data_IF_127227422851
#
_entry.id   IF_127227422851
#
_cell.length_a   1.000
_cell.length_b   1.000
_cell.length_c   1.000
_cell.angle_alpha   90.00
_cell.angle_beta   90.00
_cell.angle_gamma   90.00
#
_symmetry.space_group_name_H-M   'P 1'
#
loop_
_entity.id
_entity.type
_entity.pdbx_description
1 polymer ?
#
# COMPACT_ATOMS: atom_id res chain seq x y z
N UNK A 1 52.69 -42.47 26.45
CA UNK A 1 52.18 -40.92 26.30
C UNK A 1 51.31 -41.13 24.93
N UNK A 2 50.84 -41.52 23.93
CA UNK A 2 49.54 -41.32 23.23
C UNK A 2 48.61 -41.15 23.57
N UNK A 3 47.98 -41.71 24.72
CA UNK A 3 46.55 -42.02 24.77
C UNK A 3 46.02 -40.75 25.57
N UNK A 4 46.88 -39.97 26.22
CA UNK A 4 45.90 -38.48 26.74
C UNK A 4 46.38 -37.66 25.54
N UNK A 5 46.73 -37.57 24.26
CA UNK A 5 46.48 -36.33 23.37
C UNK A 5 45.68 -36.70 22.68
N UNK A 6 45.01 -37.95 22.60
CA UNK A 6 43.95 -38.41 21.41
C UNK A 6 42.58 -37.82 22.68
N UNK A 7 42.01 -38.16 23.83
CA UNK A 7 40.83 -37.29 24.45
C UNK A 7 41.35 -35.68 24.26
N UNK A 8 42.02 -35.54 24.50
CA UNK A 8 42.50 -33.74 24.14
C UNK A 8 41.87 -33.49 22.89
N UNK A 9 42.31 -34.32 21.63
CA UNK A 9 41.84 -33.57 20.68
C UNK A 9 39.96 -33.94 20.17
N UNK A 10 39.60 -34.77 20.88
CA UNK A 10 38.14 -35.29 20.85
C UNK A 10 37.05 -34.27 21.56
N UNK A 11 37.63 -33.53 22.65
CA UNK A 11 37.31 -32.69 23.66
C UNK A 11 37.31 -30.98 22.56
N UNK A 12 37.99 -30.76 22.28
CA UNK A 12 38.10 -29.90 21.45
C UNK A 12 37.63 -29.76 20.00
N UNK A 13 36.88 -30.83 19.42
CA UNK A 13 35.75 -30.79 18.31
C UNK A 13 34.76 -30.96 18.87
N UNK A 14 34.14 -31.32 19.70
CA UNK A 14 32.78 -31.24 20.53
C UNK A 14 32.21 -29.66 20.63
N UNK A 15 33.40 -29.50 21.12
CA UNK A 15 33.25 -27.85 21.54
C UNK A 15 32.96 -26.77 20.29
N UNK A 16 33.65 -27.28 19.45
CA UNK A 16 33.83 -26.58 17.92
C UNK A 16 32.68 -26.34 17.00
N UNK A 17 31.64 -27.25 17.58
CA UNK A 17 30.22 -27.84 16.98
C UNK A 17 29.08 -27.12 17.51
N UNK A 18 29.21 -27.01 18.58
CA UNK A 18 28.09 -25.56 19.25
C UNK A 18 28.13 -24.14 18.63
N UNK A 19 28.40 -23.98 17.57
CA UNK A 19 28.49 -22.82 16.57
C UNK A 19 27.36 -22.71 15.60
N UNK A 20 26.20 -24.29 16.01
CA UNK A 20 25.37 -24.39 15.18
C UNK A 20 24.34 -22.99 15.28
N UNK A 21 24.31 -22.00 14.60
CA UNK A 21 22.81 -21.57 14.32
C UNK A 21 21.82 -21.02 15.34
N UNK A 22 22.64 -20.02 16.10
CA UNK A 22 21.27 -19.25 15.96
C UNK A 22 20.88 -18.74 14.33
N UNK A 23 19.96 -19.25 14.52
CA UNK A 23 18.73 -18.73 13.19
C UNK A 23 18.16 -17.68 13.97
N UNK A 24 18.55 -16.33 13.18
CA UNK A 24 17.84 -15.12 14.41
C UNK A 24 16.47 -15.23 13.53
N UNK A 25 15.54 -15.66 14.43
CA UNK A 25 14.17 -16.11 14.03
C UNK A 25 13.44 -14.56 13.30
N UNK A 26 13.25 -15.30 11.66
CA UNK A 26 12.94 -14.27 11.01
C UNK A 26 11.77 -13.19 11.58
N UNK A 27 11.70 -11.91 11.05
CA UNK A 27 10.83 -11.17 11.78
C UNK A 27 9.40 -10.98 10.82
N UNK A 28 8.56 -11.49 11.22
CA UNK A 28 7.07 -11.81 10.52
C UNK A 28 6.01 -10.64 10.83
N UNK A 29 6.09 -10.13 9.32
CA UNK A 29 5.03 -8.65 9.05
C UNK A 29 3.94 -8.99 8.47
N UNK A 30 2.99 -8.57 9.06
CA UNK A 30 2.07 -8.61 8.04
C UNK A 30 0.98 -7.41 7.71
N UNK A 31 0.69 -6.86 6.59
CA UNK A 31 0.44 -5.80 5.57
C UNK A 31 -0.93 -5.87 4.93
N UNK A 32 -2.16 -5.40 5.46
CA UNK A 32 -2.84 -5.33 5.41
C UNK A 32 -3.65 -4.07 4.12
N UNK A 33 -3.68 -4.53 3.03
CA UNK A 33 -4.36 -3.42 2.12
C UNK A 33 -5.90 -3.69 1.14
N UNK A 34 -6.24 -2.82 0.66
CA UNK A 34 -7.72 -2.81 0.13
C UNK A 34 -7.07 -2.67 -1.95
N UNK A 35 -5.69 -3.02 -1.97
CA UNK A 35 -5.83 -2.75 -3.96
C UNK A 35 -6.25 -4.18 -4.00
N UNK A 36 -6.97 -3.96 -5.40
CA UNK A 36 -8.21 -4.74 -5.78
C UNK A 36 -7.18 -4.87 -7.64
N UNK A 37 -7.53 -6.07 -8.23
CA UNK A 37 -7.60 -6.14 -9.79
C UNK A 37 -6.06 -5.68 -10.31
N UNK A 38 -5.48 -4.83 -10.98
CA UNK A 38 -4.07 -4.70 -11.27
C UNK A 38 -3.46 -4.26 -10.54
N UNK A 39 -3.71 -3.46 -9.48
CA UNK A 39 -2.84 -3.29 -8.33
C UNK A 39 -2.70 -4.37 -7.41
N UNK A 40 -3.32 -5.20 -7.19
CA UNK A 40 -3.22 -6.28 -6.25
C UNK A 40 -1.25 -6.86 -7.13
N UNK A 41 -1.32 -7.38 -8.34
CA UNK A 41 -0.22 -7.51 -8.71
C UNK A 41 1.07 -6.40 -8.48
N UNK A 42 0.65 -5.24 -8.01
CA UNK A 42 2.07 -4.38 -8.24
C UNK A 42 2.21 -4.10 -6.32
N UNK A 43 1.21 -4.25 -5.56
CA UNK A 43 1.72 -4.67 -3.90
C UNK A 43 2.69 -6.05 -4.13
N UNK A 44 1.88 -6.98 -4.66
CA UNK A 44 2.96 -8.55 -4.66
C UNK A 44 3.89 -8.51 -5.23
N UNK A 45 4.70 -7.28 -6.37
CA UNK A 45 5.49 -7.02 -6.78
C UNK A 45 6.71 -5.63 -5.57
N UNK A 46 5.89 -5.17 -5.06
CA UNK A 46 6.46 -4.58 -4.04
C UNK A 46 7.19 -5.54 -2.86
N UNK A 47 6.18 -6.28 -2.19
CA UNK A 47 6.47 -7.37 -1.16
C UNK A 47 7.44 -8.11 -1.38
N UNK A 48 7.51 -8.84 -2.45
CA UNK A 48 8.50 -9.98 -3.26
C UNK A 48 9.81 -9.66 -3.51
N UNK A 49 10.08 -8.08 -3.42
CA UNK A 49 10.76 -7.14 -3.77
C UNK A 49 11.57 -7.11 -2.37
N UNK A 50 11.37 -6.58 -1.79
CA UNK A 50 11.17 -6.26 -0.21
C UNK A 50 11.68 -7.83 0.56
N UNK A 51 10.92 -8.72 0.46
CA UNK A 51 11.16 -10.27 1.02
C UNK A 51 12.72 -10.50 0.20
N UNK A 52 12.75 -10.53 -0.68
CA UNK A 52 13.94 -10.97 -1.48
C UNK A 52 15.37 -10.19 -1.54
N UNK A 53 15.31 -9.02 -0.58
CA UNK A 53 15.48 -8.03 -0.18
C UNK A 53 16.48 -8.31 1.15
N UNK A 54 16.08 -9.20 1.88
CA UNK A 54 15.77 -9.14 3.28
C UNK A 54 15.56 -10.55 3.96
N UNK A 55 16.46 -11.06 4.04
CA UNK A 55 16.81 -12.50 4.39
C UNK A 55 16.19 -12.50 5.99
N UNK A 56 16.32 -11.34 6.56
CA UNK A 56 16.31 -11.70 7.80
C UNK A 56 14.26 -11.22 8.89
N UNK A 57 13.59 -10.76 7.49
CA UNK A 57 12.44 -10.27 7.57
C UNK A 57 10.86 -10.34 6.42
N UNK A 58 10.51 -11.06 7.05
CA UNK A 58 9.06 -11.81 5.62
C UNK A 58 7.94 -10.89 6.36
N UNK A 59 7.59 -10.50 4.92
CA UNK A 59 6.26 -9.95 4.94
C UNK A 59 5.55 -10.17 4.27
N UNK A 60 4.06 -10.10 4.74
CA UNK A 60 2.82 -10.91 4.24
C UNK A 60 1.60 -9.89 4.27
N UNK A 61 1.68 -9.50 2.40
CA UNK A 61 0.50 -8.66 2.24
C UNK A 61 -0.30 -9.46 2.09
N UNK A 62 -1.75 -9.24 2.38
CA UNK A 62 -3.12 -9.33 2.68
C UNK A 62 -4.32 -8.27 2.64
N UNK A 63 -5.01 -8.53 1.58
CA UNK A 63 -6.12 -7.89 0.26
C UNK A 63 -7.36 -8.70 1.67
N UNK A 64 -7.76 -7.22 2.32
CA UNK A 64 -8.90 -7.45 3.08
C UNK A 64 -10.62 -6.52 2.59
N UNK A 65 -10.33 -6.62 1.46
CA UNK A 65 -11.61 -6.10 0.24
C UNK A 65 -11.53 -4.41 0.26
N UNK A 66 -12.69 -3.74 -0.04
CA UNK A 66 -12.51 -2.62 0.01
C UNK A 66 -11.78 -1.54 1.33
N UNK A 67 -11.40 -0.02 0.94
CA UNK A 67 -10.75 0.63 1.74
C UNK A 67 -11.62 0.59 3.13
N UNK A 68 -13.32 0.60 3.33
CA UNK A 68 -14.12 0.92 4.09
C UNK A 68 -13.84 -0.43 4.82
N UNK A 69 -13.90 -2.04 4.00
CA UNK A 69 -13.86 -3.25 5.05
C UNK A 69 -12.13 -3.01 5.46
N UNK A 70 -11.43 -2.49 4.94
CA UNK A 70 -9.52 -2.84 5.41
C UNK A 70 -10.15 -1.67 6.62
N UNK A 71 -10.09 -0.71 6.92
CA UNK A 71 -10.32 0.19 7.78
C UNK A 71 -11.55 -0.38 8.70
N UNK A 72 -12.52 -0.93 8.77
CA UNK A 72 -13.31 -1.76 10.14
C UNK A 72 -12.80 -2.88 10.12
N UNK A 73 -11.96 -3.86 9.60
CA UNK A 73 -11.12 -4.86 10.14
C UNK A 73 -10.19 -4.38 11.19
N UNK A 74 -9.77 -3.35 10.45
CA UNK A 74 -8.14 -2.81 11.25
C UNK A 74 -8.68 -2.31 12.68
N UNK A 75 -9.77 -1.71 12.95
CA UNK A 75 -10.02 -1.00 14.22
C UNK A 75 -11.00 -2.09 15.12
N UNK A 76 -11.12 -3.05 14.48
CA UNK A 76 -11.86 -4.00 14.72
C UNK A 76 -10.52 -5.36 15.49
N UNK A 77 -9.53 -5.61 14.97
CA UNK A 77 -8.37 -6.39 14.92
C UNK A 77 -7.44 -5.70 16.49
N UNK A 78 -7.62 -4.55 16.16
CA UNK A 78 -6.61 -3.74 17.22
C UNK A 78 -7.57 -4.08 18.44
N UNK A 79 -8.86 -3.71 18.66
CA UNK A 79 -10.19 -4.43 19.82
C UNK A 79 -9.97 -5.33 20.17
N UNK A 80 -9.43 -6.47 19.91
CA UNK A 80 -9.31 -7.47 19.60
C UNK A 80 -7.84 -8.14 20.46
N UNK A 81 -6.76 -7.55 20.03
CA UNK A 81 -5.57 -7.16 20.54
C UNK A 81 -4.81 -8.34 19.41
N UNK A 82 -5.24 -7.83 18.41
CA UNK A 82 -4.56 -8.92 17.13
C UNK A 82 -4.45 -7.83 15.79
N UNK A 83 -3.81 -6.78 16.04
CA UNK A 83 -3.74 -6.18 14.89
C UNK A 83 -2.72 -6.54 13.84
N UNK A 84 -3.42 -5.97 12.60
CA UNK A 84 -1.92 -6.07 11.73
C UNK A 84 -0.88 -5.27 12.32
N UNK A 85 0.28 -5.60 11.31
CA UNK A 85 1.68 -4.54 11.80
C UNK A 85 1.80 -3.73 10.46
N UNK A 86 0.82 -3.55 9.66
CA UNK A 86 1.34 -2.19 8.98
C UNK A 86 -0.61 -2.54 8.15
N UNK A 87 -1.03 -1.39 8.39
CA UNK A 87 -2.75 -1.42 7.45
C UNK A 87 -2.70 -0.45 6.79
N UNK A 88 -2.97 -0.54 4.78
CA UNK A 88 -3.87 0.93 4.16
C UNK A 88 -4.85 1.16 4.42
N UNK A 89 -4.85 2.66 4.50
CA UNK A 89 -5.95 3.24 4.68
C UNK A 89 -5.94 4.37 4.28
N UNK A 90 -7.57 4.67 3.41
CA UNK A 90 -7.44 5.90 2.81
C UNK A 90 -7.40 6.98 3.30
N UNK A 91 -7.44 8.01 2.68
CA UNK A 91 -7.65 9.71 2.82
C UNK A 91 -8.74 10.15 3.61
N UNK A 92 -10.06 9.83 3.65
CA UNK A 92 -10.79 9.68 4.78
C UNK A 92 -10.72 9.15 6.10
N UNK A 93 -10.12 7.92 6.00
CA UNK A 93 -9.74 7.08 7.53
C UNK A 93 -8.67 7.78 8.24
N UNK A 94 -8.21 8.64 7.88
CA UNK A 94 -6.74 9.01 8.62
C UNK A 94 -7.23 9.60 9.96
N UNK A 95 -8.67 10.57 10.17
CA UNK A 95 -8.66 11.27 10.91
C UNK A 95 -9.54 9.97 12.34
N UNK A 96 -10.27 8.96 11.69
CA UNK A 96 -10.45 7.79 12.24
C UNK A 96 -9.24 7.18 13.41
N UNK A 97 -8.87 6.41 12.35
CA UNK A 97 -6.67 6.09 12.65
C UNK A 97 -6.06 7.14 14.11
N UNK A 98 -6.59 8.33 13.66
CA UNK A 98 -5.91 9.18 14.83
C UNK A 98 -6.65 9.24 16.10
N UNK A 99 -8.05 9.58 16.12
CA UNK A 99 -8.53 9.01 17.12
C UNK A 99 -8.93 7.67 17.53
N UNK A 100 -8.40 6.69 17.22
CA UNK A 100 -8.59 5.53 17.71
C UNK A 100 -7.22 5.00 18.39
N UNK A 101 -6.10 5.94 18.45
CA UNK A 101 -4.99 5.75 19.35
C UNK A 101 -4.52 4.44 18.54
N UNK A 102 -4.68 3.88 17.57
CA UNK A 102 -4.36 2.81 16.81
C UNK A 102 -3.50 2.49 16.03
N UNK A 103 -2.36 3.11 16.07
CA UNK A 103 -1.25 3.82 14.95
C UNK A 103 0.04 4.38 16.16
N UNK A 104 0.93 3.70 15.38
CA UNK A 104 1.88 4.65 15.66
C UNK A 104 2.38 5.53 14.40
N UNK A 105 2.96 6.93 14.86
CA UNK A 105 2.75 8.12 14.06
C UNK A 105 4.15 7.70 13.66
N UNK A 106 4.10 7.97 12.01
CA UNK A 106 5.56 7.70 11.15
C UNK A 106 6.81 8.51 12.01
N UNK A 107 6.52 9.98 12.15
CA UNK A 107 7.22 10.63 12.47
C UNK A 107 8.31 9.96 14.00
N UNK A 108 7.27 9.12 14.36
CA UNK A 108 8.20 8.36 16.08
C UNK A 108 8.81 7.45 15.30
N UNK A 109 8.89 6.62 14.18
CA UNK A 109 9.42 5.31 13.37
C UNK A 109 10.99 6.35 13.03
N UNK A 110 11.79 5.61 13.28
CA UNK A 110 12.79 5.94 12.73
C UNK A 110 14.36 7.03 13.22
N UNK A 111 13.16 7.30 14.51
CA UNK A 111 14.15 8.63 14.98
C UNK A 111 13.61 9.85 13.96
N UNK A 112 12.90 9.49 12.98
CA UNK A 112 12.36 10.85 12.00
C UNK A 112 13.30 11.07 11.05
N UNK A 113 14.14 10.08 10.93
CA UNK A 113 15.37 9.39 9.33
C UNK A 113 14.77 9.46 8.18
N UNK A 114 13.36 9.16 8.12
CA UNK A 114 12.69 8.77 6.91
C UNK A 114 12.56 10.23 5.83
N UNK A 115 13.34 9.81 4.69
CA UNK A 115 13.49 11.02 3.60
C UNK A 115 12.23 10.94 2.80
N UNK A 116 11.71 12.12 2.98
CA UNK A 116 10.62 12.34 1.99
C UNK A 116 10.75 13.00 0.99
N UNK A 117 11.94 13.47 0.66
CA UNK A 117 11.87 14.72 -0.41
C UNK A 117 11.38 13.97 -1.62
N UNK A 118 11.34 13.23 -2.18
CA UNK A 118 11.01 12.17 -3.67
C UNK A 118 9.55 12.56 -3.28
N UNK A 119 8.38 12.44 -2.12
CA UNK A 119 6.84 12.70 -2.44
C UNK A 119 6.63 14.46 -2.40
N UNK A 120 5.60 14.13 -3.38
CA UNK A 120 4.79 15.36 -3.41
C UNK A 120 4.34 16.19 -2.33
N UNK A 121 4.97 17.34 -2.02
CA UNK A 121 4.41 18.49 -1.08
C UNK A 121 2.84 18.46 -0.54
N UNK A 122 2.02 18.62 -1.31
CA UNK A 122 0.52 18.82 -1.08
C UNK A 122 0.08 17.30 -0.48
N UNK A 123 1.03 16.22 -0.91
CA UNK A 123 0.47 15.08 -0.02
C UNK A 123 0.75 14.63 0.92
N UNK A 124 2.22 15.06 1.26
CA UNK A 124 2.66 15.39 2.88
C UNK A 124 2.20 16.15 3.76
N UNK A 125 1.79 17.17 3.27
CA UNK A 125 0.71 18.36 4.22
C UNK A 125 -0.80 17.14 4.13
N UNK A 126 -1.28 16.70 3.32
CA UNK A 126 -2.43 16.35 3.47
C UNK A 126 -2.56 15.08 4.88
N UNK A 127 -1.30 14.44 4.71
CA UNK A 127 -1.41 13.21 6.28
C UNK A 127 -0.23 14.32 6.95
N UNK A 128 -0.18 15.33 7.55
CA UNK A 128 0.63 16.23 8.73
C UNK A 128 -0.20 16.70 9.12
N UNK A 129 -0.45 16.51 11.27
CA UNK A 129 -1.25 17.11 12.10
C UNK A 129 -0.52 18.30 12.65
N UNK A 130 -0.61 19.04 13.03
CA UNK A 130 0.02 20.18 14.04
C UNK A 130 1.91 19.65 12.98
N UNK A 131 1.76 19.93 12.12
CA UNK A 131 3.48 19.93 11.31
C UNK A 131 4.14 18.43 11.36
N UNK A 132 3.48 17.62 12.43
CA UNK A 132 4.06 16.23 11.78
C UNK A 132 3.13 14.97 11.26
N UNK A 133 4.27 14.53 10.34
CA UNK A 133 4.09 13.30 9.53
C UNK A 133 3.30 12.41 10.24
N UNK A 134 1.54 11.74 10.21
CA UNK A 134 1.09 10.78 10.83
C UNK A 134 1.18 9.07 10.12
N UNK A 135 1.13 9.36 8.72
CA UNK A 135 1.13 8.33 8.10
C UNK A 135 1.85 8.30 6.90
N UNK A 136 2.43 7.11 5.89
CA UNK A 136 3.07 7.41 5.46
C UNK A 136 2.08 7.10 4.21
N UNK A 137 2.82 8.30 2.89
CA UNK A 137 1.95 8.02 1.84
C UNK A 137 2.99 6.98 0.99
N UNK A 138 1.47 5.88 0.70
CA UNK A 138 1.74 4.75 0.06
C UNK A 138 1.54 4.86 -1.44
N UNK A 139 -0.02 5.22 -2.06
CA UNK A 139 -0.40 5.79 -3.26
C UNK A 139 -1.28 6.58 -3.29
N UNK A 140 -1.01 7.51 -4.20
CA UNK A 140 -1.81 9.10 -4.53
C UNK A 140 -3.04 8.95 -5.74
N UNK A 141 -4.16 9.35 -5.86
CA UNK A 141 -4.67 8.95 -7.21
C UNK A 141 -5.11 11.09 -7.49
N UNK A 142 -5.05 11.28 -8.82
CA UNK A 142 -6.06 12.11 -9.41
C UNK A 142 -7.14 11.96 -10.23
N UNK A 143 -7.95 13.02 -10.01
CA UNK A 143 -9.31 12.47 -11.01
C UNK A 143 -8.93 12.75 -12.49
N UNK A 144 -9.18 12.00 -13.54
CA UNK A 144 -8.62 11.90 -14.90
C UNK A 144 -10.10 11.67 -15.59
N UNK A 145 -10.31 12.66 -16.66
CA UNK A 145 -11.31 12.35 -17.89
C UNK A 145 -10.50 11.65 -18.55
N UNK A 146 -11.48 10.31 -19.00
CA UNK A 146 -11.34 9.41 -20.13
C UNK A 146 -12.47 9.84 -20.51
N UNK A 147 -12.39 9.71 -22.23
CA UNK A 147 -13.39 9.32 -23.33
C UNK A 147 -12.69 8.35 -24.27
N UNK A 148 -14.04 7.84 -24.77
CA UNK A 148 -14.52 7.24 -25.36
C UNK A 148 -14.03 7.60 -27.06
N UNK A 149 -13.29 7.73 -27.84
CA UNK A 149 -12.76 7.97 -28.82
C UNK A 149 -13.62 7.39 -30.09
N UNK A 150 -14.40 6.52 -30.13
CA UNK A 150 -15.47 5.66 -31.14
C UNK A 150 -16.31 6.35 -30.97
N UNK A 151 -17.04 6.50 -29.53
CA UNK A 151 -18.43 7.40 -29.48
C UNK A 151 -18.60 8.61 -29.88
N UNK A 152 -17.16 9.48 -29.94
CA UNK A 152 -17.20 10.68 -29.93
C UNK A 152 -17.22 10.77 -31.87
N UNK A 153 -15.77 10.25 -32.14
CA UNK A 153 -16.13 10.14 -34.24
C UNK A 153 -17.29 9.33 -34.41
N UNK A 154 -18.15 8.72 -34.37
CA UNK A 154 -19.79 8.59 -34.66
C UNK A 154 -20.19 9.64 -34.24
N UNK A 155 -20.35 10.31 -33.15
CA UNK A 155 -21.25 11.66 -32.85
C UNK A 155 -20.72 12.46 -33.51
N UNK A 156 -19.80 12.54 -34.63
CA UNK A 156 -19.08 13.70 -35.36
C UNK A 156 -18.28 14.86 -34.60
N UNK A 157 -17.81 14.41 -33.24
CA UNK A 157 -17.43 15.06 -32.12
C UNK A 157 -15.38 15.26 -32.27
N UNK A 158 -14.97 16.28 -32.96
CA UNK A 158 -13.51 16.14 -33.41
C UNK A 158 -12.85 17.09 -31.79
N UNK A 159 -12.87 17.62 -31.16
CA UNK A 159 -12.88 18.66 -29.69
C UNK A 159 -12.69 17.49 -28.78
N UNK A 160 -11.53 17.62 -27.69
CA UNK A 160 -12.17 17.05 -26.50
C UNK A 160 -12.52 18.34 -25.69
N UNK A 161 -13.30 17.46 -24.39
CA UNK A 161 -14.19 18.51 -23.80
C UNK A 161 -12.81 19.39 -23.03
N UNK A 162 -12.75 20.48 -22.64
CA UNK A 162 -12.32 21.52 -21.73
C UNK A 162 -12.79 22.29 -20.64
N UNK A 163 -14.52 22.40 -20.62
CA UNK A 163 -15.06 22.53 -20.16
C UNK A 163 -16.26 21.77 -19.25
N UNK A 164 -16.78 22.10 -18.31
CA UNK A 164 -18.18 21.30 -17.92
C UNK A 164 -19.34 21.45 -18.94
N UNK A 165 -19.61 22.58 -19.39
CA UNK A 165 -20.50 22.85 -20.60
C UNK A 165 -19.65 22.15 -22.02
N UNK A 166 -18.72 21.90 -22.28
CA UNK A 166 -18.61 21.30 -23.18
C UNK A 166 -18.98 19.63 -22.84
N UNK A 167 -18.98 19.08 -22.05
CA UNK A 167 -18.64 17.76 -20.70
C UNK A 167 -20.41 17.53 -21.31
N UNK A 168 -21.16 18.27 -20.92
CA UNK A 168 -22.64 18.30 -20.96
C UNK A 168 -22.94 18.33 -22.50
N UNK A 169 -22.78 19.09 -23.30
CA UNK A 169 -22.80 19.25 -24.61
C UNK A 169 -22.71 18.18 -25.45
N UNK A 170 -21.39 17.63 -25.49
CA UNK A 170 -21.01 16.85 -26.15
C UNK A 170 -21.46 15.02 -25.46
N UNK A 171 -21.81 14.78 -24.21
CA UNK A 171 -22.35 14.26 -23.94
C UNK A 171 -24.08 14.13 -24.39
N UNK A 172 -24.62 14.77 -24.29
CA UNK A 172 -25.84 15.31 -25.20
C UNK A 172 -25.83 14.76 -26.53
N UNK A 173 -24.57 15.21 -27.53
CA UNK A 173 -24.67 14.69 -29.09
C UNK A 173 -24.18 13.03 -28.92
N UNK A 174 -23.12 12.88 -28.28
CA UNK A 174 -23.19 11.09 -28.18
C UNK A 174 -24.33 10.56 -28.01
N UNK A 175 -25.68 10.95 -26.99
CA UNK A 175 -26.77 10.23 -26.78
C UNK A 175 -27.71 10.14 -27.57
N UNK A 176 -27.72 11.35 -28.36
CA UNK A 176 -28.62 11.77 -29.53
C UNK A 176 -28.31 10.93 -30.84
N UNK A 177 -26.68 10.69 -31.23
CA UNK A 177 -26.48 10.47 -32.27
C UNK A 177 -26.60 8.92 -32.23
N UNK A 178 -26.79 8.61 -31.32
CA UNK A 178 -26.99 6.93 -30.91
C UNK A 178 -26.01 6.13 -30.97
N UNK A 179 -24.82 6.80 -30.18
CA UNK A 179 -22.75 6.48 -30.59
C UNK A 179 -22.89 5.61 -28.96
N UNK A 180 -23.88 6.08 -28.25
CA UNK A 180 -24.00 5.63 -26.64
C UNK A 180 -25.16 5.46 -26.32
N UNK A 181 -25.47 4.80 -24.97
CA UNK A 181 -26.91 4.97 -24.08
C UNK A 181 -26.12 6.45 -22.92
N UNK A 182 -25.03 6.98 -22.82
CA UNK A 182 -25.13 7.56 -21.66
C UNK A 182 -23.63 8.28 -21.96
N UNK A 183 -23.37 10.09 -21.81
CA UNK A 183 -22.79 10.62 -22.03
C UNK A 183 -21.65 10.90 -21.00
N UNK A 184 -22.09 10.53 -19.51
CA UNK A 184 -20.54 10.56 -18.79
C UNK A 184 -21.23 9.58 -17.78
N UNK A 185 -19.95 9.14 -17.29
CA UNK A 185 -20.08 8.28 -15.73
C UNK A 185 -18.87 8.68 -14.49
N UNK A 186 -19.48 9.09 -13.34
CA UNK A 186 -18.57 8.69 -12.44
C UNK A 186 -18.20 7.42 -11.66
N UNK A 187 -18.47 6.15 -12.17
CA UNK A 187 -17.98 5.09 -12.05
C UNK A 187 -16.81 4.48 -12.19
N UNK A 188 -15.86 3.88 -11.16
CA UNK A 188 -14.86 3.50 -11.19
C UNK A 188 -14.61 2.47 -12.95
N UNK A 189 -13.50 2.82 -13.73
CA UNK A 189 -13.51 2.17 -14.89
C UNK A 189 -13.13 0.67 -14.57
N UNK A 190 -14.57 -0.10 -14.74
CA UNK A 190 -13.67 -1.61 -13.99
C UNK A 190 -12.57 -2.24 -14.89
#
# INVERSE_FOLDING_TARGET
MLKKSIIILTLVTLFAFSAAMVSAQTIELEFWHAMSGGRTAAVEKIVDGFNAEHDDINVTAQFTGSYAETLTQGISAVRSGNPPHIIQVYEVGTQTMLDSEAIVPVYEIAEGKIDFGSVIQPILNYYSVDGHLYSMPFNSSTAMLYYNKDAFAEAGIAAVPETWADIEEMGLQIINSGAANHGLSFGWPA
#
